data_IF_247911661984
#
_entry.id   IF_247911661984
#
_cell.length_a   1.000
_cell.length_b   1.000
_cell.length_c   1.000
_cell.angle_alpha   90.00
_cell.angle_beta   90.00
_cell.angle_gamma   90.00
#
_symmetry.space_group_name_H-M   'P 1'
#
loop_
_entity.id
_entity.type
_entity.pdbx_description
1 polymer ?
#
# COMPACT_ATOMS: atom_id res chain seq x y z
N UNK A 1 -11.24 12.49 -4.94
CA UNK A 1 -9.89 13.12 -4.45
C UNK A 1 -10.09 13.76 -6.01
N UNK A 2 -9.64 12.99 -7.19
CA UNK A 2 -9.04 14.10 -8.65
C UNK A 2 -10.14 14.93 -9.23
N UNK A 3 -11.63 14.19 -9.00
CA UNK A 3 -12.83 15.20 -9.33
C UNK A 3 -13.20 16.79 -8.81
N UNK A 4 -12.45 16.76 -7.62
CA UNK A 4 -12.62 17.91 -6.67
C UNK A 4 -11.46 18.40 -6.65
N UNK A 5 -9.97 18.71 -7.24
CA UNK A 5 -8.74 18.31 -7.49
C UNK A 5 -8.73 19.72 -8.95
N UNK A 6 -9.60 18.91 -10.07
CA UNK A 6 -9.27 19.24 -11.01
C UNK A 6 -10.36 20.03 -11.44
N UNK A 7 -11.57 20.17 -11.31
CA UNK A 7 -12.82 20.54 -11.58
C UNK A 7 -13.40 22.26 -11.03
N UNK A 8 -12.42 21.87 -9.25
CA UNK A 8 -12.85 23.20 -8.71
C UNK A 8 -11.94 24.14 -8.81
N UNK A 9 -11.52 24.84 -7.77
CA UNK A 9 -11.27 26.26 -8.01
C UNK A 9 -9.87 26.42 -7.07
N UNK A 10 -8.99 25.38 -7.06
CA UNK A 10 -7.57 24.78 -6.68
C UNK A 10 -6.87 25.19 -7.73
N UNK A 11 -5.39 25.26 -7.49
CA UNK A 11 -4.26 25.93 -8.26
C UNK A 11 -4.38 24.68 -9.48
N UNK A 12 -4.26 23.12 -9.12
CA UNK A 12 -4.41 21.98 -9.65
C UNK A 12 -5.34 22.31 -11.11
N UNK A 13 -6.78 22.79 -10.86
CA UNK A 13 -7.88 22.85 -11.83
C UNK A 13 -7.30 24.45 -12.67
N UNK A 14 -6.49 25.33 -12.31
CA UNK A 14 -5.65 26.30 -13.39
C UNK A 14 -4.65 25.78 -14.03
N UNK A 15 -3.89 25.22 -13.21
CA UNK A 15 -2.81 24.50 -14.59
C UNK A 15 -2.90 23.40 -14.72
N UNK A 16 -3.98 22.81 -14.57
CA UNK A 16 -4.50 21.33 -15.39
C UNK A 16 -3.60 20.27 -14.89
N UNK A 17 -2.58 20.22 -13.61
CA UNK A 17 -1.58 19.63 -13.39
C UNK A 17 -1.59 19.12 -12.47
N UNK A 18 -1.53 17.87 -12.11
CA UNK A 18 -1.41 17.26 -10.22
C UNK A 18 0.22 16.99 -10.40
N UNK A 19 0.07 16.81 -9.25
CA UNK A 19 1.78 17.08 -9.34
C UNK A 19 2.04 15.71 -8.10
N UNK A 20 3.07 14.35 -8.02
CA UNK A 20 2.81 13.80 -7.38
C UNK A 20 4.57 12.80 -7.01
N UNK A 21 4.83 13.93 -5.49
CA UNK A 21 6.19 13.85 -5.30
C UNK A 21 6.98 12.71 -4.41
N UNK A 22 5.88 12.11 -3.95
CA UNK A 22 5.94 10.92 -2.87
C UNK A 22 5.23 9.29 -3.32
N UNK A 23 5.78 9.05 -4.35
CA UNK A 23 6.01 7.76 -5.86
C UNK A 23 7.21 7.57 -6.28
N UNK A 24 7.51 6.60 -6.32
CA UNK A 24 8.20 6.25 -7.68
C UNK A 24 6.99 6.36 -9.23
N UNK A 25 7.69 7.06 -10.31
CA UNK A 25 7.05 6.92 -11.06
C UNK A 25 6.24 5.58 -11.95
N UNK A 26 6.87 4.68 -11.56
CA UNK A 26 6.01 3.12 -11.79
C UNK A 26 5.19 2.85 -11.32
N UNK A 27 5.05 3.25 -9.86
CA UNK A 27 3.99 2.59 -9.11
C UNK A 27 3.08 3.95 -9.08
N UNK A 28 2.75 5.43 -9.75
CA UNK A 28 1.85 5.85 -10.14
C UNK A 28 1.42 5.56 -11.70
N UNK A 29 2.44 4.79 -12.71
CA UNK A 29 1.66 4.26 -14.16
C UNK A 29 0.91 2.93 -13.51
N UNK A 30 1.49 2.05 -12.68
CA UNK A 30 0.60 1.23 -12.27
C UNK A 30 -1.10 1.53 -11.73
N UNK A 31 -0.59 2.28 -10.89
CA UNK A 31 -2.01 2.53 -10.20
C UNK A 31 -3.16 3.47 -11.27
N UNK A 32 -2.59 4.55 -12.62
CA UNK A 32 -2.79 4.98 -13.03
C UNK A 32 -3.40 3.67 -14.30
N UNK A 33 -2.75 2.47 -14.90
CA UNK A 33 -3.64 1.57 -15.60
C UNK A 33 -4.70 1.03 -14.80
N UNK A 34 -4.25 0.76 -13.68
CA UNK A 34 -5.94 0.60 -12.61
C UNK A 34 -7.22 1.26 -13.24
N UNK A 35 -6.78 2.81 -12.90
CA UNK A 35 -7.82 3.18 -13.10
C UNK A 35 -8.52 3.36 -14.46
N UNK A 36 -7.61 3.29 -15.34
CA UNK A 36 -8.08 3.21 -16.92
C UNK A 36 -8.69 2.07 -17.02
N UNK A 37 -8.13 1.14 -16.88
CA UNK A 37 -8.44 -0.26 -17.60
C UNK A 37 -9.12 -1.68 -16.49
N UNK A 38 -8.89 -0.81 -15.23
CA UNK A 38 -8.92 -2.50 -14.27
C UNK A 38 -7.95 -3.28 -14.00
N UNK A 39 -6.82 -2.72 -15.03
CA UNK A 39 -5.80 -4.04 -14.45
C UNK A 39 -4.89 -3.65 -13.26
N UNK A 40 -4.75 -4.81 -12.45
CA UNK A 40 -4.34 -4.32 -11.09
C UNK A 40 -2.91 -5.24 -10.88
N UNK A 41 -1.46 -4.67 -11.16
CA UNK A 41 -0.58 -5.18 -11.07
C UNK A 41 0.13 -5.48 -9.25
N UNK A 42 0.16 -6.73 -8.75
CA UNK A 42 0.77 -6.91 -7.96
C UNK A 42 1.92 -6.80 -7.16
N UNK A 43 2.89 -6.63 -8.32
CA UNK A 43 4.16 -6.34 -7.41
C UNK A 43 4.29 -5.05 -6.94
N UNK A 44 3.33 -4.02 -7.49
CA UNK A 44 3.43 -2.97 -6.69
C UNK A 44 2.42 -2.64 -5.62
N UNK A 45 1.67 -3.46 -5.02
CA UNK A 45 0.81 -3.33 -4.07
C UNK A 45 1.43 -2.65 -2.89
N UNK A 46 2.56 -3.02 -2.23
CA UNK A 46 3.16 -2.24 -1.41
C UNK A 46 3.24 -0.52 -1.28
N UNK A 47 3.54 -0.57 -2.47
CA UNK A 47 3.81 0.86 -2.89
C UNK A 47 2.81 1.77 -3.62
N UNK A 48 1.79 1.31 -3.74
CA UNK A 48 0.12 1.45 -4.07
C UNK A 48 -0.94 1.49 -3.18
N UNK A 49 -0.38 1.40 -2.22
CA UNK A 49 -1.49 0.97 -1.23
C UNK A 49 -1.66 2.24 -0.05
N UNK A 50 -0.33 3.19 0.03
CA UNK A 50 -0.38 4.81 0.50
C UNK A 50 -1.18 5.82 -0.78
N UNK A 51 -1.18 5.01 -2.16
CA UNK A 51 -1.55 6.43 -2.96
C UNK A 51 -2.96 5.90 -2.79
N UNK A 52 -3.44 4.64 -3.23
CA UNK A 52 -4.97 3.99 -3.24
C UNK A 52 -5.33 4.13 -1.79
N UNK A 53 -5.33 4.46 -0.47
CA UNK A 53 -5.56 5.41 0.89
C UNK A 53 -5.42 6.87 0.46
N UNK A 54 -4.81 7.49 0.02
CA UNK A 54 -4.56 8.99 -0.45
C UNK A 54 -5.69 9.44 -1.36
N UNK A 55 -5.67 8.78 -2.57
CA UNK A 55 -6.58 8.69 -2.97
C UNK A 55 -7.80 8.63 -2.81
N UNK A 56 -8.47 8.41 -2.08
CA UNK A 56 -9.99 7.23 -1.24
C UNK A 56 -10.41 6.23 -2.44
N UNK A 57 -9.31 5.59 -2.74
CA UNK A 57 -9.65 3.94 -3.71
C UNK A 57 -9.84 3.09 -2.75
N UNK A 58 -10.84 3.19 -2.40
CA UNK A 58 -10.99 1.99 -1.39
C UNK A 58 -11.18 0.17 -1.98
N UNK A 59 -11.52 0.12 -2.79
CA UNK A 59 -11.47 -1.23 -3.80
C UNK A 59 -9.78 -1.79 -3.82
N UNK A 60 -8.97 -0.60 -4.47
CA UNK A 60 -7.47 -1.05 -4.48
C UNK A 60 -7.24 -0.64 -3.60
N UNK A 61 -7.11 -0.25 -2.48
CA UNK A 61 -6.75 -0.83 -0.75
C UNK A 61 -6.83 -1.97 -0.26
N UNK A 62 -8.35 -2.10 -0.41
CA UNK A 62 -8.57 -4.02 -0.42
C UNK A 62 -7.93 -5.11 -1.71
N UNK A 63 -7.73 -4.70 -3.12
CA UNK A 63 -7.05 -5.50 -3.75
C UNK A 63 -5.38 -5.51 -3.03
N UNK A 64 -4.74 -4.18 -2.99
CA UNK A 64 -3.42 -4.03 -2.03
C UNK A 64 -3.09 -5.43 -1.16
N UNK A 65 -4.13 -5.06 -0.23
CA UNK A 65 -4.00 -5.59 1.05
C UNK A 65 -3.85 -6.81 1.14
N UNK A 66 -4.90 -7.51 0.35
CA UNK A 66 -5.31 -9.08 -0.30
C UNK A 66 -3.82 -9.23 -0.90
N UNK A 67 -3.09 -8.52 -2.23
CA UNK A 67 -1.91 -9.34 -2.65
C UNK A 67 -0.68 -9.14 -2.05
N UNK A 68 -0.83 -8.30 -1.00
CA UNK A 68 0.21 -7.87 -0.02
C UNK A 68 0.30 -9.27 0.67
N UNK A 69 -1.08 -9.51 1.04
CA UNK A 69 -0.68 -10.97 2.18
C UNK A 69 -0.63 -12.16 1.33
N UNK A 70 -0.98 -12.01 -0.33
CA UNK A 70 -0.64 -13.57 -1.11
C UNK A 70 0.64 -13.71 -1.61
N UNK A 71 1.39 -12.71 -1.43
CA UNK A 71 2.94 -11.82 -2.02
C UNK A 71 3.88 -13.07 -1.13
N UNK A 72 4.83 -13.77 -1.60
CA UNK A 72 5.91 -14.25 -1.14
C UNK A 72 6.90 -13.55 -0.23
N UNK A 73 6.40 -13.46 1.15
CA UNK A 73 7.09 -13.22 2.09
C UNK A 73 8.09 -13.66 2.54
N UNK A 74 9.00 -12.77 2.62
CA UNK A 74 10.74 -13.22 2.49
C UNK A 74 11.12 -12.15 3.78
N UNK A 75 12.50 -12.69 4.25
CA UNK A 75 13.42 -11.95 5.68
C UNK A 75 13.94 -10.69 5.34
N UNK A 76 13.37 -9.89 4.18
CA UNK A 76 14.10 -9.19 3.66
C UNK A 76 12.80 -7.88 3.50
N UNK A 77 11.64 -8.33 2.89
CA UNK A 77 10.31 -7.59 2.88
C UNK A 77 9.32 -7.76 3.94
N UNK A 78 9.25 -8.49 4.75
CA UNK A 78 8.26 -8.71 5.71
C UNK A 78 7.90 -7.14 6.79
N UNK A 79 9.66 -6.82 7.13
CA UNK A 79 9.45 -5.67 7.54
C UNK A 79 8.67 -4.27 7.03
N UNK A 80 8.72 -4.02 5.79
CA UNK A 80 8.37 -2.69 4.79
C UNK A 80 6.98 -3.76 5.38
N UNK A 81 6.11 -4.68 4.57
CA UNK A 81 4.54 -5.40 4.75
C UNK A 81 3.90 -5.28 5.83
N UNK A 82 4.89 -5.38 7.11
CA UNK A 82 4.03 -5.53 8.33
C UNK A 82 4.39 -3.26 9.00
N UNK A 83 5.27 -3.19 8.61
CA UNK A 83 5.03 -1.50 8.63
C UNK A 83 3.83 -0.98 7.44
N UNK A 84 3.97 -1.11 6.56
CA UNK A 84 3.35 -0.77 5.83
C UNK A 84 1.40 -0.64 5.95
N UNK A 85 1.51 -2.30 6.92
CA UNK A 85 -0.06 -3.00 6.72
C UNK A 85 -0.85 -2.05 8.39
N UNK A 86 0.67 -2.20 8.91
CA UNK A 86 0.22 -1.55 10.66
C UNK A 86 -0.02 -0.29 10.44
N UNK A 87 0.41 0.54 9.24
CA UNK A 87 -0.08 2.25 9.01
C UNK A 87 -0.93 2.25 8.74
N UNK A 88 -1.95 1.22 7.71
CA UNK A 88 -3.54 1.45 7.11
C UNK A 88 -4.09 0.50 7.92
N UNK A 89 -3.83 0.53 9.67
CA UNK A 89 -4.53 -0.82 10.21
C UNK A 89 -6.01 -0.39 10.65
N UNK A 90 -6.43 1.40 10.68
CA UNK A 90 -7.83 1.75 11.19
C UNK A 90 -8.36 1.53 9.98
N UNK A 91 -8.40 1.20 8.92
CA UNK A 91 -8.71 1.34 7.03
C UNK A 91 -9.53 -0.42 7.58
N UNK A 92 -10.60 -0.33 7.24
CA UNK A 92 -11.52 -1.64 6.91
C UNK A 92 -10.85 -2.82 6.48
N UNK A 93 -10.74 -2.45 5.24
CA UNK A 93 -10.34 -3.52 4.18
C UNK A 93 -8.62 -4.17 4.47
N UNK A 94 -7.65 -3.43 5.37
CA UNK A 94 -6.51 -3.69 5.42
C UNK A 94 -6.98 -4.55 7.19
N UNK A 95 -7.34 -4.37 7.83
CA UNK A 95 -7.80 -4.92 9.09
C UNK A 95 -8.19 -6.23 9.03
N UNK A 96 -9.51 -6.71 8.09
CA UNK A 96 -9.82 -7.78 7.39
C UNK A 96 -8.30 -8.35 7.14
N UNK A 97 -7.55 -8.29 6.83
CA UNK A 97 -6.54 -9.22 6.23
C UNK A 97 -5.44 -9.10 7.23
N UNK A 98 -5.23 -8.46 8.67
CA UNK A 98 -4.27 -8.77 9.29
C UNK A 98 -4.16 -9.89 10.29
N UNK A 99 -5.22 -10.53 10.28
CA UNK A 99 -5.13 -11.67 11.14
C UNK A 99 -4.47 -12.79 10.03
N UNK A 100 -4.95 -12.79 8.78
CA UNK A 100 -4.20 -13.66 7.79
C UNK A 100 -2.53 -13.19 7.61
N UNK A 101 -2.07 -12.42 7.53
CA UNK A 101 -0.89 -12.13 7.70
C UNK A 101 -0.06 -12.09 8.97
N UNK A 102 -0.46 -11.86 10.04
CA UNK A 102 0.44 -12.59 11.64
C UNK A 102 0.08 -14.10 11.32
N UNK A 103 -1.16 -14.68 10.56
CA UNK A 103 -1.05 -16.07 10.98
C UNK A 103 0.19 -16.45 9.96
N UNK A 104 0.30 -16.19 8.53
CA UNK A 104 1.33 -16.74 7.92
C UNK A 104 2.60 -16.13 8.60
N UNK A 105 2.95 -14.88 9.41
CA UNK A 105 4.14 -14.50 10.05
C UNK A 105 4.21 -15.70 11.10
N UNK A 106 3.21 -15.80 11.83
CA UNK A 106 3.83 -16.96 13.16
C UNK A 106 3.99 -18.25 12.67
N UNK A 107 3.85 -19.01 11.73
CA UNK A 107 3.67 -19.75 10.49
C UNK A 107 5.49 -20.06 10.60
N UNK A 108 6.11 -19.20 10.33
CA UNK A 108 7.14 -19.16 9.65
C UNK A 108 8.46 -18.70 11.21
N UNK A 109 8.72 -19.04 11.39
CA UNK A 109 10.03 -18.69 12.59
C UNK A 109 10.76 -18.13 12.14
N UNK A 110 11.17 -18.02 10.64
CA UNK A 110 12.56 -17.11 10.37
C UNK A 110 12.06 -15.39 10.56
N UNK A 111 10.72 -15.65 9.05
CA UNK A 111 9.91 -14.34 9.00
C UNK A 111 9.83 -13.89 10.70
N UNK A 112 9.16 -14.15 11.39
CA UNK A 112 9.11 -13.82 12.80
C UNK A 112 9.71 -13.48 13.49
N UNK A 113 11.29 -13.88 13.26
CA UNK A 113 12.97 -13.44 14.30
C UNK A 113 12.78 -12.13 13.37
N UNK A 114 12.87 -12.11 11.86
CA UNK A 114 13.05 -11.02 10.88
C UNK A 114 12.30 -9.90 11.47
N UNK A 115 11.13 -10.03 11.84
CA UNK A 115 10.07 -8.86 11.61
C UNK A 115 10.22 -8.28 13.55
N UNK A 116 10.57 -9.38 14.33
CA UNK A 116 11.51 -9.11 15.81
C UNK A 116 12.55 -8.38 15.99
N UNK A 117 13.55 -8.54 14.74
CA UNK A 117 14.49 -7.88 14.84
C UNK A 117 14.69 -6.60 14.53
N UNK A 118 13.60 -6.03 13.45
CA UNK A 118 13.54 -5.02 12.89
C UNK A 118 12.75 -4.31 13.96
N UNK A 119 11.78 -4.68 14.92
CA UNK A 119 11.08 -3.67 15.94
C UNK A 119 12.30 -3.44 16.87
N UNK A 120 13.21 -4.30 17.25
CA UNK A 120 14.43 -4.09 18.20
C UNK A 120 15.51 -3.31 17.93
N UNK A 121 15.61 -2.89 16.38
CA UNK A 121 16.54 -2.33 15.55
C UNK A 121 16.00 -0.67 15.58
N UNK A 122 14.70 -0.36 15.63
CA UNK A 122 14.21 1.29 15.88
C UNK A 122 13.79 1.79 16.95
N UNK A 123 14.03 1.20 18.01
CA UNK A 123 14.42 0.88 19.45
C UNK A 123 15.59 1.70 20.50
N UNK A 124 16.62 1.65 19.37
CA UNK A 124 18.25 2.26 19.96
C UNK A 124 18.59 3.29 19.16
#
# INVERSE_FOLDING_TARGET
>A
VWRVALAGSFKESRDAVIVVTDADPSTVEALLKYVYDGTFDAAHAVAMLPLAHRYEMDELVGLCATAICDASITDRNVVDIVSQMNTFLDHAKVSQQWPRLIKRICESPDLRDAAFRSVRARRV
#
